data_IF_061915558768
#
_entry.id   IF_061915558768
#
_cell.length_a   1.000
_cell.length_b   1.000
_cell.length_c   1.000
_cell.angle_alpha   90.00
_cell.angle_beta   90.00
_cell.angle_gamma   90.00
#
_symmetry.space_group_name_H-M   'P 1'
#
loop_
_entity.id
_entity.type
_entity.pdbx_description
1 polymer ?
#
# COMPACT_ATOMS: atom_id res chain seq x y z
N UNK A 1 -38.89 -13.51 11.28
CA UNK A 1 -36.90 -14.02 10.51
C UNK A 1 -36.64 -12.87 9.28
N UNK A 2 -36.44 -12.00 9.96
CA UNK A 2 -35.55 -10.23 8.97
C UNK A 2 -35.01 -11.43 7.58
N UNK A 3 -35.32 -11.25 6.40
CA UNK A 3 -34.68 -11.94 5.39
C UNK A 3 -33.56 -10.51 5.11
N UNK A 4 -32.52 -11.59 5.56
CA UNK A 4 -30.86 -11.28 5.95
C UNK A 4 -30.83 -10.28 4.22
N UNK A 5 -30.90 -9.30 3.95
CA UNK A 5 -30.53 -8.87 2.15
C UNK A 5 -29.61 -9.07 1.85
N UNK A 6 -29.52 -9.58 1.04
CA UNK A 6 -28.05 -10.25 0.55
C UNK A 6 -27.75 -9.15 -0.08
N UNK A 7 -26.34 -8.46 0.56
CA UNK A 7 -25.71 -7.22 -0.17
C UNK A 7 -24.62 -7.54 -1.51
N UNK A 8 -24.75 -6.93 -2.64
CA UNK A 8 -24.07 -7.54 -3.93
C UNK A 8 -22.79 -6.91 -3.72
N UNK A 9 -22.62 -5.62 -3.08
CA UNK A 9 -21.57 -4.61 -2.93
C UNK A 9 -21.61 -4.07 -2.00
N UNK A 10 -19.80 -3.83 -1.24
CA UNK A 10 -19.37 -3.12 -0.18
C UNK A 10 -18.87 -1.63 -0.95
N UNK A 11 -19.05 -0.87 -1.19
CA UNK A 11 -17.98 0.18 -1.66
C UNK A 11 -17.28 1.00 -0.44
N UNK A 12 -15.90 0.96 -0.38
CA UNK A 12 -15.17 1.27 0.86
C UNK A 12 -14.37 2.60 0.28
N UNK A 13 -14.86 3.61 1.15
CA UNK A 13 -13.60 4.77 0.25
C UNK A 13 -13.08 5.07 1.62
N UNK A 14 -11.86 6.03 1.72
CA UNK A 14 -10.81 6.31 2.51
C UNK A 14 -11.23 8.16 2.31
N UNK A 15 -11.74 8.72 3.15
CA UNK A 15 -12.01 10.06 3.01
C UNK A 15 -10.88 10.94 3.72
N UNK A 16 -10.60 12.52 3.02
CA UNK A 16 -9.56 13.17 3.97
C UNK A 16 -9.59 14.05 3.21
N UNK A 17 -10.17 14.92 3.77
CA UNK A 17 -10.79 16.49 3.55
C UNK A 17 -11.21 16.95 2.42
N UNK A 18 -12.46 15.72 1.95
CA UNK A 18 -13.18 15.87 0.10
C UNK A 18 -14.69 16.84 1.02
N UNK A 19 -14.98 17.87 1.60
CA UNK A 19 -15.91 17.91 1.94
C UNK A 19 -16.98 18.18 0.54
N UNK A 20 -16.05 18.56 -0.47
CA UNK A 20 -16.96 19.11 -1.83
C UNK A 20 -17.35 17.69 -2.99
N UNK A 21 -16.56 16.91 -2.28
CA UNK A 21 -16.66 15.44 -3.65
C UNK A 21 -17.51 14.26 -2.84
N UNK A 22 -17.99 14.22 -1.59
CA UNK A 22 -18.33 13.04 -1.01
C UNK A 22 -19.68 13.16 -1.72
N UNK A 23 -20.73 13.98 -1.28
CA UNK A 23 -21.91 13.65 -2.16
C UNK A 23 -21.96 13.61 -3.06
N UNK A 24 -21.57 14.03 -4.29
CA UNK A 24 -21.23 14.10 -5.95
C UNK A 24 -21.12 12.65 -6.19
N UNK A 25 -20.02 11.91 -5.24
CA UNK A 25 -19.73 10.97 -5.18
C UNK A 25 -20.33 9.61 -4.78
N UNK A 26 -21.00 9.69 -3.79
CA UNK A 26 -22.46 8.76 -3.55
C UNK A 26 -23.62 8.79 -3.97
N UNK A 27 -24.26 10.12 -5.07
CA UNK A 27 -25.12 10.33 -6.00
C UNK A 27 -24.49 8.92 -7.01
N UNK A 28 -23.52 9.54 -8.05
CA UNK A 28 -22.50 8.71 -8.59
C UNK A 28 -22.45 6.89 -8.68
N UNK A 29 -22.17 6.30 -7.64
CA UNK A 29 -22.34 5.28 -6.65
C UNK A 29 -23.63 4.83 -6.48
N UNK A 30 -24.56 5.78 -6.45
CA UNK A 30 -26.09 5.38 -6.00
C UNK A 30 -26.71 4.79 -7.50
N UNK A 31 -26.82 5.76 -8.36
CA UNK A 31 -27.19 5.77 -9.68
C UNK A 31 -26.24 4.69 -10.64
N UNK A 32 -25.07 4.48 -10.42
CA UNK A 32 -24.70 3.36 -10.90
C UNK A 32 -25.00 2.03 -10.69
N UNK A 33 -25.01 1.48 -9.33
CA UNK A 33 -25.73 0.44 -8.49
C UNK A 33 -27.29 0.30 -8.87
N UNK A 34 -27.99 1.22 -8.91
CA UNK A 34 -29.27 1.02 -8.95
C UNK A 34 -29.71 1.03 -10.43
N UNK A 35 -28.77 1.78 -11.54
CA UNK A 35 -29.49 1.34 -12.95
C UNK A 35 -29.15 0.00 -13.42
N UNK A 36 -27.88 -0.74 -12.32
CA UNK A 36 -27.59 -2.39 -12.82
C UNK A 36 -28.21 -3.21 -11.42
N UNK A 37 -28.92 -3.03 -10.62
CA UNK A 37 -30.25 -3.39 -10.23
C UNK A 37 -29.23 -4.15 -8.84
N UNK A 38 -28.11 -3.54 -8.94
CA UNK A 38 -27.38 -4.02 -7.28
C UNK A 38 -27.27 -3.84 -6.15
N UNK A 39 -27.82 -4.51 -5.04
CA UNK A 39 -27.76 -4.21 -4.18
C UNK A 39 -26.69 -3.54 -2.93
N UNK A 40 -26.59 -2.47 -2.90
CA UNK A 40 -25.03 -2.00 -2.01
C UNK A 40 -25.00 -1.35 -0.77
N UNK A 41 -24.09 -0.92 0.12
CA UNK A 41 -23.63 -0.17 0.47
C UNK A 41 -22.45 0.56 0.47
N UNK A 42 -22.57 1.77 1.49
CA UNK A 42 -21.10 2.74 1.20
C UNK A 42 -20.81 2.78 2.24
N UNK A 43 -19.41 2.37 3.24
CA UNK A 43 -18.56 2.86 3.82
C UNK A 43 -17.74 3.78 3.77
N UNK A 44 -18.07 5.19 3.66
CA UNK A 44 -17.17 6.03 4.48
C UNK A 44 -16.36 5.99 5.74
N UNK A 45 -14.31 6.29 5.36
CA UNK A 45 -13.94 6.32 6.55
C UNK A 45 -13.09 7.15 6.75
N UNK A 46 -13.40 8.42 7.47
CA UNK A 46 -12.84 9.91 7.33
C UNK A 46 -11.40 9.83 8.54
N UNK A 47 -10.73 10.00 7.95
CA UNK A 47 -9.19 9.61 8.27
C UNK A 47 -8.99 10.92 9.03
N UNK A 48 -9.47 11.19 10.32
CA UNK A 48 -9.51 12.87 10.84
C UNK A 48 -9.49 13.87 9.84
N UNK A 49 -10.44 14.36 9.01
CA UNK A 49 -10.21 15.60 8.14
C UNK A 49 -10.73 16.26 8.86
N UNK A 50 -10.21 17.92 8.89
CA UNK A 50 -10.16 19.01 9.29
C UNK A 50 -11.22 19.97 8.30
N UNK A 51 -11.81 19.73 7.55
CA UNK A 51 -13.14 20.49 7.11
C UNK A 51 -14.48 19.98 7.62
N UNK A 52 -15.59 19.94 6.67
CA UNK A 52 -16.31 19.69 7.06
C UNK A 52 -16.95 18.23 6.53
N UNK A 53 -15.98 17.45 5.90
CA UNK A 53 -16.19 16.28 5.23
C UNK A 53 -17.27 15.00 6.20
N UNK A 54 -16.72 14.96 7.84
CA UNK A 54 -17.43 14.27 8.71
C UNK A 54 -19.12 15.03 8.73
N UNK A 55 -19.17 16.36 8.96
CA UNK A 55 -20.80 16.98 8.76
C UNK A 55 -21.45 16.48 7.64
N UNK A 56 -20.82 16.29 6.19
CA UNK A 56 -21.70 16.07 5.30
C UNK A 56 -21.67 14.30 5.46
N UNK A 57 -20.61 13.57 5.42
CA UNK A 57 -20.91 12.20 5.91
C UNK A 57 -22.15 11.94 7.22
N UNK A 58 -22.33 12.51 8.18
CA UNK A 58 -23.32 12.57 8.84
C UNK A 58 -25.03 13.18 8.18
N UNK A 59 -24.70 14.00 7.11
CA UNK A 59 -26.18 14.31 6.88
C UNK A 59 -26.39 13.45 5.91
N UNK A 60 -25.40 12.49 5.14
CA UNK A 60 -25.42 11.66 4.15
C UNK A 60 -26.34 10.21 4.51
N UNK A 61 -25.33 10.19 5.92
CA UNK A 61 -26.27 9.09 6.94
C UNK A 61 -27.68 9.07 7.05
N UNK A 62 -27.87 10.27 7.41
CA UNK A 62 -29.15 10.77 8.03
C UNK A 62 -30.22 10.44 6.93
N UNK A 63 -29.72 10.67 5.66
CA UNK A 63 -30.53 10.85 3.85
C UNK A 63 -30.88 9.50 3.73
N UNK A 64 -30.05 8.11 4.11
CA UNK A 64 -29.62 7.45 3.47
C UNK A 64 -29.25 6.19 4.57
N UNK A 65 -29.91 5.92 5.41
CA UNK A 65 -29.52 5.43 6.61
C UNK A 65 -29.32 3.56 6.81
N UNK A 66 -29.76 3.35 5.44
CA UNK A 66 -29.80 1.88 5.10
C UNK A 66 -28.54 1.77 3.70
N UNK A 67 -27.97 2.19 3.76
CA UNK A 67 -27.26 2.44 2.22
C UNK A 67 -25.32 3.23 3.07
N UNK A 68 -25.52 3.71 4.06
CA UNK A 68 -24.26 4.63 4.43
C UNK A 68 -24.09 3.87 5.92
N UNK A 69 -22.14 3.62 5.50
CA UNK A 69 -21.86 3.37 6.90
C UNK A 69 -20.82 4.68 7.36
N UNK A 70 -20.78 5.51 8.19
CA UNK A 70 -19.85 6.52 8.33
C UNK A 70 -19.18 6.42 9.62
N UNK A 71 -17.55 6.30 9.48
CA UNK A 71 -16.76 6.11 10.95
C UNK A 71 -15.53 7.01 10.53
N UNK A 72 -15.51 7.49 11.56
CA UNK A 72 -14.42 8.38 12.22
C UNK A 72 -13.41 8.06 12.76
N UNK A 73 -12.02 8.40 12.18
CA UNK A 73 -11.03 7.84 13.07
C UNK A 73 -10.36 9.06 14.12
N UNK A 74 -10.07 8.59 15.36
CA UNK A 74 -9.00 9.45 16.38
C UNK A 74 -8.20 10.48 16.15
N UNK A 75 -7.49 9.76 14.76
CA UNK A 75 -6.01 10.70 14.24
C UNK A 75 -6.03 10.18 12.92
N UNK A 76 -5.17 10.75 11.85
CA UNK A 76 -4.84 10.90 10.59
C UNK A 76 -3.67 9.26 10.98
N UNK A 77 -4.33 8.26 10.08
CA UNK A 77 -3.79 6.73 10.26
C UNK A 77 -3.37 6.57 8.49
N UNK A 78 -3.34 7.42 7.68
CA UNK A 78 -3.31 7.17 6.16
C UNK A 78 -4.22 6.08 5.65
N UNK A 79 -4.85 6.31 4.58
CA UNK A 79 -5.47 6.02 3.44
C UNK A 79 -5.47 4.34 3.41
N UNK A 80 -4.52 3.44 3.30
CA UNK A 80 -4.56 2.35 3.73
C UNK A 80 -5.37 1.78 5.29
N UNK A 81 -5.08 2.59 6.48
CA UNK A 81 -5.54 2.56 7.44
C UNK A 81 -6.86 2.70 7.31
N UNK A 82 -7.06 3.74 6.57
CA UNK A 82 -9.17 3.97 6.59
C UNK A 82 -9.88 2.60 6.00
N UNK A 83 -9.01 2.09 4.86
CA UNK A 83 -9.45 1.01 3.88
C UNK A 83 -9.34 -0.32 5.35
N UNK A 84 -8.30 -0.95 5.77
CA UNK A 84 -8.58 -1.87 6.55
C UNK A 84 -9.86 -1.44 7.82
N UNK A 85 -9.58 0.32 8.11
CA UNK A 85 -11.23 0.09 8.81
C UNK A 85 -12.22 -0.61 8.48
N UNK A 86 -12.84 0.14 7.42
CA UNK A 86 -13.51 -0.41 6.53
C UNK A 86 -14.09 -1.54 6.19
N UNK A 87 -13.07 -2.24 5.94
CA UNK A 87 -12.92 -3.72 5.83
C UNK A 87 -13.65 -4.12 6.76
N UNK A 88 -13.82 -3.83 8.24
CA UNK A 88 -14.76 -4.11 8.94
C UNK A 88 -16.06 -4.84 9.23
N UNK A 89 -16.31 -3.57 8.23
CA UNK A 89 -18.20 -3.09 8.16
C UNK A 89 -18.45 -3.56 7.22
N UNK A 90 -17.96 -4.22 5.86
CA UNK A 90 -18.59 -5.19 4.64
C UNK A 90 -19.58 -5.99 5.17
N UNK A 91 -20.32 -6.08 4.59
CA UNK A 91 -21.93 -7.15 4.22
C UNK A 91 -21.67 -8.02 3.02
N UNK A 92 -21.22 -6.71 1.96
CA UNK A 92 -21.39 -7.06 0.34
C UNK A 92 -20.98 -8.74 -0.02
N UNK A 93 -20.97 -9.49 -1.13
CA UNK A 93 -20.23 -10.44 -1.56
C UNK A 93 -19.01 -9.70 -2.63
N UNK A 94 -18.98 -8.82 -2.77
CA UNK A 94 -17.62 -8.38 -3.40
C UNK A 94 -17.41 -7.00 -2.93
N UNK A 95 -15.99 -6.14 -2.83
CA UNK A 95 -15.45 -5.19 -2.25
C UNK A 95 -15.42 -4.61 -3.11
N UNK A 96 -15.55 -3.26 -3.26
CA UNK A 96 -14.52 -2.15 -4.86
C UNK A 96 -13.98 -1.30 -3.24
N UNK A 97 -13.19 -1.04 -3.80
CA UNK A 97 -12.14 0.37 -3.14
C UNK A 97 -12.01 1.45 -4.06
N UNK A 98 -12.26 2.45 -3.83
CA UNK A 98 -12.67 4.03 -4.45
C UNK A 98 -12.36 5.00 -4.15
N UNK A 99 -11.41 5.71 -4.60
CA UNK A 99 -10.38 7.23 -3.83
C UNK A 99 -11.92 8.10 -3.60
N UNK A 100 -11.43 9.11 -3.02
CA UNK A 100 -12.73 10.47 -2.45
C UNK A 100 -13.04 11.67 -3.26
N UNK A 101 -11.32 11.86 -4.10
CA UNK A 101 -11.28 12.68 -5.35
C UNK A 101 -11.64 12.46 -6.78
N UNK A 102 -12.90 11.47 -6.97
CA UNK A 102 -13.64 11.53 -8.33
C UNK A 102 -12.69 11.71 -9.65
N UNK A 103 -11.22 11.20 -9.20
CA UNK A 103 -10.33 10.81 -10.46
C UNK A 103 -11.01 9.02 -11.20
N UNK A 104 -11.32 8.85 -10.20
CA UNK A 104 -11.89 6.94 -10.94
C UNK A 104 -13.92 7.39 -11.19
N UNK A 105 -14.63 7.33 -12.25
CA UNK A 105 -15.70 7.66 -11.74
C UNK A 105 -16.52 6.26 -11.31
N UNK A 106 -17.20 6.13 -10.95
CA UNK A 106 -17.55 5.13 -9.94
C UNK A 106 -18.78 4.06 -11.29
N UNK A 107 -19.51 5.04 -12.17
CA UNK A 107 -19.84 4.36 -13.11
C UNK A 107 -18.93 2.98 -14.08
N UNK A 108 -17.29 3.42 -14.20
CA UNK A 108 -16.48 2.01 -14.27
C UNK A 108 -16.81 0.72 -13.31
N UNK A 109 -17.31 0.77 -12.38
CA UNK A 109 -17.44 -0.31 -11.55
C UNK A 109 -18.22 -1.27 -12.05
N UNK A 110 -19.07 -0.75 -13.25
CA UNK A 110 -19.41 -1.80 -14.31
C UNK A 110 -18.27 -2.93 -15.10
N UNK A 111 -16.98 -2.02 -15.48
CA UNK A 111 -16.29 -2.57 -16.23
C UNK A 111 -14.67 -3.54 -15.60
N UNK A 112 -14.95 -3.26 -13.95
CA UNK A 112 -14.65 -4.20 -13.08
C UNK A 112 -15.25 -5.62 -12.88
N UNK A 113 -16.78 -5.61 -12.48
CA UNK A 113 -17.80 -6.52 -13.15
C UNK A 113 -17.55 -7.49 -14.18
N UNK A 114 -17.62 -6.58 -15.10
CA UNK A 114 -17.69 -7.31 -16.05
C UNK A 114 -16.31 -8.00 -16.45
N UNK A 115 -15.38 -7.46 -15.96
CA UNK A 115 -14.03 -8.47 -16.21
C UNK A 115 -14.55 -9.30 -15.23
N UNK A 116 -14.36 -9.36 -13.88
CA UNK A 116 -14.77 -10.43 -12.99
C UNK A 116 -15.47 -11.33 -13.15
N UNK A 117 -16.53 -11.20 -13.96
CA UNK A 117 -17.43 -12.25 -14.79
C UNK A 117 -16.96 -13.18 -15.55
N UNK A 118 -16.32 -12.68 -16.85
CA UNK A 118 -15.27 -13.13 -17.89
C UNK A 118 -14.01 -13.85 -17.25
N UNK A 119 -13.34 -13.58 -16.51
CA UNK A 119 -12.16 -13.95 -16.39
C UNK A 119 -12.39 -14.73 -14.62
N UNK A 120 -13.65 -14.90 -13.84
CA UNK A 120 -13.57 -15.43 -13.07
C UNK A 120 -12.59 -14.90 -11.81
N UNK A 121 -11.82 -13.83 -11.65
CA UNK A 121 -10.60 -12.83 -11.11
C UNK A 121 -11.21 -13.16 -9.47
N UNK A 122 -10.48 -13.06 -8.83
CA UNK A 122 -10.95 -12.90 -7.34
C UNK A 122 -10.29 -11.66 -6.53
N UNK A 123 -9.53 -10.78 -7.60
CA UNK A 123 -9.26 -9.67 -7.16
C UNK A 123 -9.08 -8.71 -8.77
N UNK A 124 -9.85 -7.68 -9.48
CA UNK A 124 -9.56 -6.76 -10.29
C UNK A 124 -9.55 -5.69 -10.31
N UNK A 125 -7.96 -5.02 -10.48
CA UNK A 125 -7.51 -3.91 -10.99
C UNK A 125 -8.17 -3.05 -11.91
N UNK A 126 -8.69 -1.87 -11.52
CA UNK A 126 -8.84 -0.61 -12.31
C UNK A 126 -7.45 -0.42 -13.04
N UNK A 127 -6.96 -0.28 -14.22
CA UNK A 127 -5.98 0.33 -14.73
C UNK A 127 -6.52 1.17 -16.34
N UNK A 128 -5.67 2.37 -16.33
CA UNK A 128 -5.61 3.50 -17.18
C UNK A 128 -5.22 3.14 -18.05
N UNK A 129 -5.20 3.17 -19.55
CA UNK A 129 -5.01 3.27 -20.48
C UNK A 129 -3.56 4.44 -20.73
N UNK A 130 -2.36 3.56 -21.55
CA UNK A 130 -1.36 4.43 -21.46
C UNK A 130 -1.34 5.19 -22.61
N UNK A 131 -1.51 6.77 -22.25
CA UNK A 131 -1.42 7.62 -23.07
C UNK A 131 -1.62 8.91 -22.55
N UNK A 132 -2.14 9.24 -21.02
CA UNK A 132 -2.81 10.14 -20.39
C UNK A 132 -2.03 10.64 -19.98
N UNK A 133 -0.96 10.01 -18.68
CA UNK A 133 0.05 10.83 -18.45
C UNK A 133 1.51 11.46 -19.30
N UNK A 134 1.43 12.77 -19.22
CA UNK A 134 2.56 14.04 -19.75
C UNK A 134 3.45 13.91 -18.42
N UNK A 135 4.52 13.46 -18.61
CA UNK A 135 5.24 13.11 -17.37
C UNK A 135 6.82 13.54 -18.13
N UNK A 136 7.70 14.21 -17.35
CA UNK A 136 9.07 13.87 -17.70
C UNK A 136 9.51 13.10 -17.69
N UNK A 137 10.62 12.85 -18.90
CA UNK A 137 11.64 11.83 -19.18
C UNK A 137 12.58 11.42 -18.03
N UNK A 138 12.55 12.55 -17.20
CA UNK A 138 13.98 11.95 -16.17
C UNK A 138 13.35 11.29 -14.82
N UNK A 139 11.71 11.89 -14.96
CA UNK A 139 11.21 11.33 -13.75
C UNK A 139 10.21 9.79 -14.28
N UNK A 140 10.24 9.50 -15.54
CA UNK A 140 10.02 7.99 -16.06
C UNK A 140 11.10 7.43 -16.23
N UNK A 141 12.51 7.17 -16.23
CA UNK A 141 13.33 6.27 -15.76
C UNK A 141 13.70 5.94 -14.78
N UNK A 142 13.91 7.06 -13.48
CA UNK A 142 14.04 6.81 -12.43
C UNK A 142 12.40 5.61 -11.68
N UNK A 143 11.33 5.87 -12.31
CA UNK A 143 9.89 4.79 -11.65
C UNK A 143 10.28 3.93 -12.58
N UNK A 144 10.63 3.63 -13.77
CA UNK A 144 11.11 2.08 -14.21
C UNK A 144 11.74 1.09 -13.53
N UNK A 145 13.13 1.73 -13.41
CA UNK A 145 13.97 1.26 -12.50
C UNK A 145 13.42 0.49 -11.12
N UNK A 146 13.21 1.78 -10.67
CA UNK A 146 12.36 1.42 -9.57
C UNK A 146 11.10 0.53 -9.18
N UNK A 147 10.49 0.34 -9.84
CA UNK A 147 9.06 -0.64 -10.75
C UNK A 147 10.11 -1.87 -10.87
N UNK A 148 10.98 -1.83 -11.82
CA UNK A 148 11.46 -3.32 -12.03
C UNK A 148 12.03 -3.62 -10.42
N UNK A 149 12.89 -3.10 -9.23
CA UNK A 149 12.84 -3.51 -8.36
C UNK A 149 11.94 -3.89 -7.47
N UNK A 150 10.68 -3.67 -7.36
CA UNK A 150 9.75 -3.76 -6.34
C UNK A 150 9.23 -4.87 -7.34
N UNK A 151 9.20 -4.72 -8.07
CA UNK A 151 8.49 -6.39 -8.95
C UNK A 151 9.48 -7.23 -8.67
N UNK A 152 10.44 -7.25 -9.03
CA UNK A 152 11.41 -8.52 -8.20
C UNK A 152 11.59 -8.51 -7.03
N UNK A 153 11.82 -7.68 -6.47
CA UNK A 153 11.72 -7.72 -4.70
C UNK A 153 10.05 -8.33 -4.01
N UNK A 154 9.35 -7.68 -4.77
CA UNK A 154 7.73 -7.96 -4.03
C UNK A 154 7.25 -9.25 -5.14
N UNK A 155 7.27 -9.45 -6.01
CA UNK A 155 6.84 -10.37 -7.10
C UNK A 155 5.30 -10.00 -7.66
N UNK A 156 5.04 -9.09 -7.44
CA UNK A 156 3.13 -8.92 -8.03
C UNK A 156 3.26 -6.99 -8.11
N UNK A 157 3.80 -5.80 -8.41
CA UNK A 157 2.87 -4.77 -8.96
C UNK A 157 3.30 -4.87 -10.61
N UNK A 158 2.81 -5.26 -11.14
CA UNK A 158 2.59 -5.12 -12.34
C UNK A 158 1.59 -3.84 -12.56
N UNK A 159 0.38 -3.94 -11.80
CA UNK A 159 -0.80 -3.04 -12.46
C UNK A 159 -1.78 -2.70 -11.02
N UNK A 160 -0.77 -2.12 -9.74
CA UNK A 160 -1.92 -1.71 -8.87
C UNK A 160 -2.56 -0.33 -8.90
N UNK A 161 -3.76 0.02 -8.48
CA UNK A 161 -4.83 0.93 -8.48
C UNK A 161 -5.41 0.97 -7.59
N UNK A 162 -5.71 1.82 -6.77
CA UNK A 162 -6.99 2.69 -5.90
C UNK A 162 -8.16 1.76 -6.00
N UNK A 163 -8.76 1.74 -7.45
CA UNK A 163 -9.80 1.28 -8.14
C UNK A 163 -9.95 0.20 -7.80
N UNK A 164 -10.37 -0.88 -7.40
CA UNK A 164 -10.76 -2.49 -7.20
C UNK A 164 -11.66 -3.02 -6.72
N UNK A 165 -11.88 -4.36 -7.48
CA UNK A 165 -13.03 -4.91 -7.12
C UNK A 165 -12.45 -6.73 -6.57
N UNK A 166 -13.25 -6.88 -5.34
CA UNK A 166 -12.00 -8.00 -4.52
C UNK A 166 -13.47 -8.83 -4.00
N UNK A 167 -13.49 -9.78 -3.71
CA UNK A 167 -13.67 -10.97 -3.39
C UNK A 167 -13.89 -10.61 -1.75
N UNK A 168 -14.82 -10.92 -1.09
CA UNK A 168 -15.64 -10.71 0.21
C UNK A 168 -14.34 -11.49 1.52
N UNK A 169 -14.20 -12.79 0.51
CA UNK A 169 -13.70 -14.15 1.50
C UNK A 169 -12.09 -13.80 1.76
N UNK A 170 -11.54 -12.38 0.49
CA UNK A 170 -10.25 -12.12 0.41
C UNK A 170 -9.85 -10.79 1.78
N UNK A 171 -10.92 -10.55 1.60
CA UNK A 171 -11.21 -9.35 2.35
C UNK A 171 -11.15 -9.73 4.57
N UNK A 172 -11.75 -11.29 4.03
CA UNK A 172 -12.07 -11.90 5.46
C UNK A 172 -10.79 -11.89 6.08
N UNK A 173 -9.83 -12.48 4.79
CA UNK A 173 -8.48 -13.02 5.50
C UNK A 173 -8.16 -11.68 6.04
N UNK A 174 -7.57 -10.54 4.92
CA UNK A 174 -6.95 -8.85 5.38
C UNK A 174 -7.34 -8.56 6.50
N UNK A 175 -8.92 -9.32 7.64
CA UNK A 175 -9.54 -8.51 8.34
C UNK A 175 -8.15 -9.23 9.61
N UNK A 176 -7.47 -10.13 9.47
CA UNK A 176 -6.91 -10.74 10.52
C UNK A 176 -5.45 -9.98 10.54
N UNK A 177 -5.59 -9.22 9.73
CA UNK A 177 -3.98 -8.97 9.88
C UNK A 177 -3.76 -7.74 10.34
N UNK A 178 -2.45 -7.75 11.16
CA UNK A 178 -2.07 -7.02 12.21
C UNK A 178 -0.96 -6.20 12.24
N UNK A 179 -0.02 -6.00 10.93
CA UNK A 179 1.08 -5.22 10.66
C UNK A 179 0.99 -3.71 10.67
N UNK A 180 1.07 -2.97 11.29
CA UNK A 180 1.56 -1.75 11.60
C UNK A 180 1.89 -0.82 9.94
N UNK A 181 2.30 -1.36 9.45
CA UNK A 181 2.81 -0.62 8.24
C UNK A 181 1.90 -1.40 6.39
N UNK A 182 1.08 -0.70 6.67
CA UNK A 182 -0.52 -1.82 5.98
C UNK A 182 -0.10 -1.08 4.38
N UNK A 183 0.69 -1.61 2.94
CA UNK A 183 0.54 -1.38 1.40
C UNK A 183 -0.31 -2.63 0.86
N UNK A 184 -1.66 -2.05 1.23
CA UNK A 184 -3.04 -2.79 0.88
C UNK A 184 -2.71 -4.34 -0.57
N UNK A 185 -2.10 -3.52 -1.34
CA UNK A 185 -1.82 -4.11 -2.81
C UNK A 185 -0.57 -5.32 -2.75
N UNK A 186 -0.03 -5.10 -1.90
CA UNK A 186 1.27 -5.86 -1.15
C UNK A 186 0.52 -7.14 -0.66
N UNK A 187 -0.43 -6.87 0.41
CA UNK A 187 -1.06 -7.98 1.07
C UNK A 187 -1.94 -8.41 0.78
N UNK A 188 -2.64 -7.76 -0.42
CA UNK A 188 -3.69 -8.78 -1.47
C UNK A 188 -2.59 -9.57 -1.98
N UNK A 189 -1.41 -9.73 -2.57
CA UNK A 189 -0.96 -10.71 -3.26
C UNK A 189 -0.50 -11.56 -2.82
N UNK A 190 -0.78 -11.70 -1.26
CA UNK A 190 -0.03 -12.48 -0.56
C UNK A 190 -1.27 -13.84 -0.41
N UNK A 191 -2.55 -13.32 -0.46
CA UNK A 191 -3.86 -14.02 -0.36
C UNK A 191 -3.85 -15.06 -2.00
N UNK A 192 -4.14 -14.06 -2.66
CA UNK A 192 -4.46 -14.35 -4.08
C UNK A 192 -3.45 -13.69 -5.17
N UNK A 193 -3.06 -14.93 -6.35
CA UNK A 193 -2.57 -15.01 -7.70
C UNK A 193 -3.66 -14.83 -8.66
N UNK A 194 -5.06 -14.98 -8.43
CA UNK A 194 -5.46 -15.00 -9.55
C UNK A 194 -6.46 -13.52 -9.84
N UNK A 195 -5.63 -12.71 -10.22
CA UNK A 195 -6.01 -11.23 -10.60
C UNK A 195 -6.31 -11.12 -12.44
N UNK A 196 -7.25 -10.12 -12.15
CA UNK A 196 -7.64 -9.28 -13.73
C UNK A 196 -7.17 -7.71 -13.61
N UNK A 197 -7.19 -7.13 -14.75
CA UNK A 197 -7.05 -6.09 -15.07
C UNK A 197 -8.27 -5.25 -16.15
N UNK A 198 -9.19 -4.33 -15.59
CA UNK A 198 -10.07 -3.72 -16.05
C UNK A 198 -9.56 -2.43 -16.91
N UNK A 199 -9.95 -1.93 -18.16
CA UNK A 199 -9.67 -0.49 -18.27
C UNK A 199 -10.53 0.49 -18.27
N UNK A 200 -10.54 1.48 -17.30
CA UNK A 200 -10.81 2.62 -16.55
C UNK A 200 -10.61 3.54 -17.19
N UNK A 201 -11.66 4.90 -17.10
CA UNK A 201 -11.15 6.28 -16.99
C UNK A 201 -10.46 6.69 -16.04
N UNK A 202 -9.66 7.80 -16.18
CA UNK A 202 -9.19 8.75 -15.30
C UNK A 202 -9.17 9.73 -15.75
N UNK A 203 -9.50 10.68 -14.69
CA UNK A 203 -10.17 12.48 -14.59
C UNK A 203 -9.12 12.93 -14.34
N UNK A 204 -8.78 13.90 -14.33
CA UNK A 204 -7.76 15.19 -13.80
C UNK A 204 -8.50 15.17 -12.37
N UNK A 205 -8.18 15.33 -11.43
CA UNK A 205 -8.57 15.86 -10.30
C UNK A 205 -9.25 17.34 -10.35
N UNK A 206 -10.50 17.52 -9.67
CA UNK A 206 -11.31 18.50 -10.10
C UNK A 206 -11.17 19.44 -8.83
N UNK A 207 -10.34 19.05 -7.32
CA UNK A 207 -9.84 20.11 -6.66
C UNK A 207 -8.93 19.69 -6.36
N UNK A 208 -7.91 20.89 -5.12
CA UNK A 208 -6.92 20.00 -4.21
C UNK A 208 -5.54 20.19 -5.48
N UNK A 209 -4.17 20.27 -4.75
CA UNK A 209 -2.96 20.40 -5.50
C UNK A 209 -2.21 18.93 -4.92
N UNK A 210 -1.51 18.09 -6.07
CA UNK A 210 -1.18 17.20 -5.20
C UNK A 210 0.03 17.56 -4.53
N UNK A 211 0.12 16.68 -3.25
CA UNK A 211 1.20 17.05 -2.39
C UNK A 211 2.70 16.16 -1.89
N UNK A 212 2.76 15.67 -2.92
CA UNK A 212 3.84 14.45 -3.08
C UNK A 212 5.04 15.34 -3.66
N UNK A 213 5.95 15.77 -2.65
CA UNK A 213 7.04 16.12 -2.99
C UNK A 213 8.17 15.46 -3.26
N UNK A 214 8.81 14.95 -4.21
CA UNK A 214 10.15 14.00 -4.60
C UNK A 214 10.76 13.33 -3.28
N UNK A 215 11.01 14.09 -2.46
CA UNK A 215 11.88 13.51 -1.41
C UNK A 215 10.73 12.55 -0.52
N UNK A 216 8.87 12.62 -0.30
CA UNK A 216 8.21 12.12 0.16
C UNK A 216 7.88 10.58 -1.19
N UNK A 217 8.42 10.50 -2.07
CA UNK A 217 8.37 9.55 -2.81
C UNK A 217 9.47 8.90 -2.95
N UNK A 218 10.23 9.52 -2.60
CA UNK A 218 11.31 8.70 -1.85
C UNK A 218 11.71 7.23 -1.15
N UNK A 219 11.28 8.48 0.12
CA UNK A 219 11.05 7.88 1.49
C UNK A 219 10.14 6.93 1.46
N UNK A 220 9.02 7.17 0.81
CA UNK A 220 7.63 6.21 0.56
C UNK A 220 7.96 4.89 0.34
N UNK A 221 8.96 5.12 -0.71
CA UNK A 221 9.87 3.55 -1.53
C UNK A 221 10.60 2.98 -0.73
N UNK A 222 11.84 3.86 -0.33
CA UNK A 222 12.16 3.39 0.79
C UNK A 222 11.68 2.13 1.95
N UNK A 223 10.31 3.15 2.44
CA UNK A 223 9.96 2.41 3.07
C UNK A 223 8.98 0.76 2.90
N UNK A 224 8.66 0.62 1.78
CA UNK A 224 8.22 -0.52 0.87
C UNK A 224 9.36 -1.64 0.57
N UNK A 225 10.42 -0.91 0.47
CA UNK A 225 11.42 -1.96 0.21
C UNK A 225 12.04 -2.61 1.17
N UNK A 226 12.08 -1.25 2.62
CA UNK A 226 12.79 -1.74 3.92
C UNK A 226 11.24 -2.87 4.87
N UNK A 227 10.45 -2.39 4.57
CA UNK A 227 8.90 -2.88 5.20
C UNK A 227 8.85 -4.30 4.42
N UNK A 228 8.66 -4.63 3.13
CA UNK A 228 7.90 -5.53 2.59
C UNK A 228 9.11 -6.41 2.08
N UNK A 229 10.65 -6.23 2.06
CA UNK A 229 11.38 -7.05 1.28
C UNK A 229 12.79 -7.38 2.27
N UNK A 230 13.42 -8.34 1.97
CA UNK A 230 14.86 -8.45 2.52
C UNK A 230 16.07 -7.86 1.95
N UNK A 231 15.73 -7.14 0.93
CA UNK A 231 16.96 -6.76 -0.43
C UNK A 231 18.00 -6.39 0.21
N UNK A 232 17.39 -5.26 1.35
CA UNK A 232 18.87 -4.57 1.50
C UNK A 232 19.81 -5.58 2.19
N UNK A 233 19.31 -6.24 3.65
CA UNK A 233 19.87 -7.18 4.26
C UNK A 233 21.02 -8.31 3.20
N UNK A 234 20.12 -8.88 2.40
CA UNK A 234 21.20 -9.64 1.66
C UNK A 234 21.79 -8.59 0.56
N UNK A 235 21.91 -7.90 0.27
CA UNK A 235 23.10 -6.64 -0.25
C UNK A 235 23.95 -6.76 0.53
N UNK A 236 23.89 -6.35 1.86
CA UNK A 236 24.89 -6.91 2.75
C UNK A 236 25.92 -7.54 3.01
N UNK A 237 24.80 -8.79 2.68
CA UNK A 237 25.55 -10.49 2.88
C UNK A 237 26.24 -10.49 1.95
N UNK A 238 25.77 -10.27 0.51
CA UNK A 238 26.44 -10.19 -0.39
C UNK A 238 28.11 -9.46 -0.24
N UNK A 239 27.77 -8.24 -0.14
CA UNK A 239 29.04 -7.41 0.01
C UNK A 239 30.35 -8.24 1.34
N UNK A 240 29.59 -8.24 2.13
CA UNK A 240 30.63 -9.13 2.98
C UNK A 240 31.04 -10.18 2.85
N UNK A 241 30.30 -10.99 1.91
CA UNK A 241 31.16 -12.14 1.61
C UNK A 241 32.19 -12.09 0.57
N UNK A 242 31.84 -11.25 -0.53
CA UNK A 242 32.94 -10.63 -1.00
C UNK A 242 34.18 -10.05 -0.57
N UNK A 243 34.14 -9.59 0.81
CA UNK A 243 34.92 -8.98 1.15
C UNK A 243 35.58 -9.77 1.81
N UNK A 244 34.81 -10.75 3.31
CA UNK A 244 35.49 -11.27 3.64
C UNK A 244 36.66 -12.02 2.57
N UNK A 245 35.78 -12.76 1.57
CA UNK A 245 36.54 -13.73 0.37
C UNK A 245 37.90 -13.02 0.11
N UNK A 246 37.77 -11.85 -0.01
CA UNK A 246 39.04 -10.59 -1.33
C UNK A 246 39.88 -10.82 -0.33
N UNK A 247 39.97 -10.27 1.46
CA UNK A 247 40.74 -10.31 2.19
C UNK A 247 41.17 -11.26 2.90
N UNK A 248 40.73 -12.55 2.87
CA UNK A 248 41.33 -13.63 2.85
C UNK A 248 42.14 -14.02 1.77
N UNK A 249 42.24 -14.33 0.69
CA UNK A 249 42.98 -14.14 -0.60
C UNK A 249 43.90 -13.04 -0.62
N UNK A 250 43.90 -11.61 0.33
CA UNK A 250 45.11 -10.82 0.43
C UNK A 250 45.66 -11.73 1.24
N UNK A 251 45.18 -11.46 2.39
CA UNK A 251 45.85 -12.21 3.56
C UNK A 251 46.30 -13.30 2.88
N UNK A 252 46.39 -14.26 2.67
CA UNK A 252 46.75 -15.87 2.07
C UNK A 252 48.64 -15.12 1.19
N UNK A 253 48.16 -14.40 0.20
CA UNK A 253 49.22 -13.60 -0.36
C UNK A 253 50.24 -13.28 0.24
N UNK A 254 49.71 -12.02 0.94
CA UNK A 254 50.65 -11.66 2.43
C UNK A 254 51.90 -12.62 2.90
N UNK A 255 51.33 -13.40 3.42
CA UNK A 255 51.55 -14.87 4.18
C UNK A 255 52.37 -15.35 3.00
N UNK A 256 52.41 -15.54 1.95
CA UNK A 256 53.01 -16.20 0.91
C UNK A 256 54.56 -15.21 0.34
N UNK A 257 54.06 -13.93 0.76
CA UNK A 257 55.31 -13.10 0.36
C UNK A 257 56.29 -12.73 1.34
N UNK A 258 55.90 -13.12 2.51
CA UNK A 258 56.33 -12.92 3.56
C UNK A 258 57.64 -14.17 4.00
N UNK A 259 56.64 -15.52 3.36
CA UNK A 259 57.60 -16.39 3.60
C UNK A 259 58.86 -16.62 2.64
N UNK A 260 58.92 -16.09 1.39
CA UNK A 260 59.43 -16.40 0.09
C UNK A 260 60.57 -15.06 0.71
N UNK A 261 59.89 -13.96 0.82
CA UNK A 261 60.74 -12.55 1.23
C UNK A 261 60.79 -11.29 2.38
N UNK A 262 62.31 -11.45 2.40
CA UNK A 262 62.51 -10.58 3.31
C UNK A 262 61.67 -8.86 3.13
N UNK A 263 60.56 -8.75 3.40
CA UNK A 263 59.99 -7.54 2.92
C UNK A 263 59.67 -6.58 4.14
N UNK A 264 60.56 -5.39 4.18
CA UNK A 264 60.50 -4.91 5.23
C UNK A 264 58.83 -4.18 4.84
N UNK A 265 58.29 -4.25 6.67
CA UNK A 265 56.75 -4.02 6.65
C UNK A 265 56.61 -2.48 6.92
N UNK A 266 56.65 -1.81 5.84
CA UNK A 266 56.00 -0.10 5.88
C UNK A 266 54.36 -0.37 5.78
N UNK A 267 53.91 -0.98 6.51
CA UNK A 267 52.48 -0.68 6.29
C UNK A 267 51.48 -0.26 7.23
N UNK A 268 52.09 0.59 8.35
CA UNK A 268 50.87 1.34 9.22
C UNK A 268 49.89 2.15 8.14
N UNK A 269 50.18 2.60 7.40
CA UNK A 269 48.76 3.38 6.61
C UNK A 269 48.06 2.68 5.99
N UNK A 270 48.40 1.73 5.81
CA UNK A 270 47.51 0.33 4.60
C UNK A 270 46.75 -0.55 6.26
N UNK A 271 47.40 -0.85 7.05
CA UNK A 271 46.32 -1.44 8.36
C UNK A 271 45.60 -0.48 8.86
N UNK A 272 46.08 0.52 8.64
CA UNK A 272 45.04 1.68 9.77
C UNK A 272 43.90 2.29 8.25
N UNK A 273 44.08 1.93 7.59
CA UNK A 273 42.95 2.15 6.17
C UNK A 273 41.92 0.54 5.98
N UNK A 274 42.83 -0.32 6.48
CA UNK A 274 42.19 -1.86 6.12
C UNK A 274 41.04 -1.57 7.78
N UNK A 275 41.57 -1.42 8.72
CA UNK A 275 40.57 -1.04 10.53
C UNK A 275 39.53 -0.29 9.66
N UNK A 276 40.02 1.03 9.97
CA UNK A 276 38.56 2.32 9.75
C UNK A 276 37.64 1.79 8.26
N UNK A 277 38.48 1.27 7.50
CA UNK A 277 36.99 0.44 6.40
C UNK A 277 36.54 -0.62 6.93
N UNK A 278 37.06 -1.43 7.41
CA UNK A 278 35.90 -2.50 7.89
C UNK A 278 35.48 -2.21 9.39
N UNK A 279 35.84 -1.51 10.31
CA UNK A 279 34.85 -0.86 11.00
C UNK A 279 33.50 -0.28 10.85
N UNK A 280 34.28 0.90 9.57
CA UNK A 280 33.18 1.99 8.75
C UNK A 280 32.12 0.72 8.41
N UNK A 281 32.42 -0.32 7.64
CA UNK A 281 31.13 -1.87 6.80
C UNK A 281 30.60 -2.29 8.14
N UNK A 282 31.49 -2.60 9.21
CA UNK A 282 30.57 -3.17 10.28
C UNK A 282 29.75 -2.53 10.80
N UNK A 283 29.70 -0.87 11.12
CA UNK A 283 28.62 -0.23 11.87
C UNK A 283 27.22 0.22 10.55
N UNK A 284 27.86 0.07 9.52
CA UNK A 284 26.74 0.53 8.31
C UNK A 284 26.24 -1.12 8.86
N UNK A 285 26.48 -2.05 8.52
CA UNK A 285 25.78 -3.29 8.51
C UNK A 285 25.08 -3.71 10.12
N UNK A 286 25.43 -3.61 11.03
CA UNK A 286 25.12 -2.98 12.31
C UNK A 286 23.73 -1.78 12.22
N UNK A 287 23.74 -0.96 11.84
CA UNK A 287 23.00 -0.31 10.80
C UNK A 287 21.34 -1.13 10.76
N UNK A 288 21.65 -1.54 9.60
CA UNK A 288 20.62 -1.98 8.80
C UNK A 288 20.55 -3.13 9.51
N UNK A 289 20.72 -3.90 10.40
CA UNK A 289 20.33 -5.00 11.17
C UNK A 289 19.01 -4.44 12.20
N UNK A 290 19.73 -3.27 12.73
CA UNK A 290 18.95 -2.84 14.08
C UNK A 290 18.11 -1.89 13.56
N UNK A 291 17.55 -1.84 12.63
CA UNK A 291 16.70 -1.21 11.64
C UNK A 291 15.11 -2.37 11.54
N UNK A 292 15.99 -3.98 10.99
CA UNK A 292 15.15 -5.00 10.76
C UNK A 292 14.81 -5.53 12.06
N UNK A 293 15.51 -5.23 13.36
CA UNK A 293 15.09 -5.25 14.91
C UNK A 293 14.02 -4.68 15.37
N UNK A 294 14.40 -3.37 15.28
CA UNK A 294 13.09 -2.22 15.01
C UNK A 294 11.76 -2.40 14.47
N UNK A 295 11.84 -3.24 13.74
CA UNK A 295 10.45 -2.95 13.07
C UNK A 295 9.87 -4.40 13.45
N UNK A 296 10.59 -5.40 13.69
CA UNK A 296 10.72 -6.90 14.10
C UNK A 296 9.63 -6.30 15.98
N UNK A 297 10.44 -5.87 16.54
CA UNK A 297 10.01 -5.10 18.05
C UNK A 297 8.75 -4.30 17.60
N UNK A 298 8.27 -3.59 16.82
CA UNK A 298 7.76 -2.10 16.74
C UNK A 298 6.10 -3.69 16.01
N UNK A 299 6.28 -4.42 15.48
CA UNK A 299 5.51 -5.67 15.07
C UNK A 299 4.91 -6.46 15.83
N UNK A 300 5.54 -6.65 17.11
CA UNK A 300 5.80 -7.10 18.16
C UNK A 300 4.54 -6.36 19.41
N UNK A 301 4.81 -5.26 19.43
CA UNK A 301 3.91 -4.28 20.07
C UNK A 301 2.63 -4.26 20.00
N UNK A 302 1.96 -4.61 19.09
CA UNK A 302 0.88 -5.05 18.34
C UNK A 302 0.03 -3.56 18.66
N UNK A 303 0.68 -2.46 18.43
CA UNK A 303 -0.15 -0.91 18.05
C UNK A 303 -0.92 -1.34 17.40
N UNK A 304 -2.52 -0.24 17.56
CA UNK A 304 -3.66 -0.44 16.60
C UNK A 304 -3.40 0.46 15.60
N UNK A 305 -3.58 -0.20 14.20
CA UNK A 305 -3.57 0.36 13.20
C UNK A 305 -3.87 1.80 12.79
N UNK A 306 -5.02 1.67 13.38
CA UNK A 306 -5.67 2.79 13.78
C UNK A 306 -6.72 2.63 14.59
N UNK A 307 -7.39 3.66 15.12
CA UNK A 307 -8.46 3.87 16.09
C UNK A 307 -9.81 4.78 16.40
N UNK A 308 -10.62 4.36 16.22
CA UNK A 308 -12.08 4.58 15.92
C UNK A 308 -12.68 5.45 16.87
N UNK A 309 -12.79 7.29 16.28
CA UNK A 309 -13.46 7.60 17.45
C UNK A 309 -15.20 7.94 17.48
N UNK A 310 -15.35 7.96 16.39
CA UNK A 310 -17.56 7.40 15.72
C UNK A 310 -17.37 6.72 14.98
N UNK A 311 -18.34 6.05 14.96
CA UNK A 311 -19.33 5.42 13.92
C UNK A 311 -20.26 5.53 14.01
N UNK A 312 -21.14 5.48 12.75
CA UNK A 312 -22.63 5.46 12.45
C UNK A 312 -22.66 4.31 11.42
N UNK A 313 -23.21 3.05 12.24
CA UNK A 313 -23.81 2.08 11.78
C UNK A 313 -24.67 1.79 10.82
N UNK A 314 -25.28 1.00 10.36
CA UNK A 314 -26.43 0.85 9.80
C UNK A 314 -26.97 -0.04 10.88
N UNK A 315 -27.98 0.29 11.89
CA UNK A 315 -28.35 -0.46 12.49
C UNK A 315 -29.20 -1.75 12.19
N UNK A 316 -28.93 -2.93 12.81
CA UNK A 316 -29.52 -4.11 12.69
C UNK A 316 -31.09 -3.94 13.02
N UNK A 317 -32.05 -3.93 11.94
CA UNK A 317 -33.65 -3.59 12.86
C UNK A 317 -33.66 -4.78 13.16
N UNK A 318 -33.76 -4.72 14.70
CA UNK A 318 -34.26 -5.10 16.07
C UNK A 318 -35.59 -6.00 15.97
#
# INVERSE_FOLDING_TARGET
MADNVKIDLSVVVPVYNSEETLQPLFERIQETCTNNAWTFEVIFVDDYSQDKSWQVLRQLKQTYPSQIVAIKLAKNSGQHSALMCGFNYIRGKWVITIDDDLQNPPEDIVELIKCQRQTKADLVYGVYQKGQKKHSIIRNMGSIVLRKILESATGSIRESSAFRLINAKIVEELRRHRQMHIYIDQILSWYTQNTATALVRHFPREAGTSGYSMFKLISFTLGIIINYTVLPLRLITYIGLIASFSSFVLGTRFIILKMLSDIKVAGFTAIMVAITFSAGLLMFSLGIIGEYISRIYISQTQRPIYSVEKSLIIDEIS
#
